data_IF_200383787717
#
_entry.id   IF_200383787717
#
_cell.length_a   1.000
_cell.length_b   1.000
_cell.length_c   1.000
_cell.angle_alpha   90.00
_cell.angle_beta   90.00
_cell.angle_gamma   90.00
#
_symmetry.space_group_name_H-M   'P 1'
#
loop_
_entity.id
_entity.type
_entity.pdbx_description
1 polymer ?
#
# COMPACT_ATOMS: atom_id res chain seq x y z
N UNK A 1 25.13 9.45 -2.99
CA UNK A 1 25.42 10.46 -3.56
C UNK A 1 26.44 11.14 -2.89
N UNK A 2 26.20 12.20 -2.71
CA UNK A 2 27.50 13.62 -1.86
C UNK A 2 28.42 12.83 -0.95
N UNK A 3 27.68 11.96 -0.11
CA UNK A 3 28.93 11.04 0.89
C UNK A 3 29.93 9.64 0.25
N UNK A 4 29.38 9.23 -0.78
CA UNK A 4 29.65 8.84 -1.99
C UNK A 4 31.18 9.12 -2.87
N UNK A 5 30.92 10.57 -3.13
CA UNK A 5 31.26 11.68 -3.90
C UNK A 5 32.93 12.07 -3.05
N UNK A 6 32.80 11.83 -2.10
CA UNK A 6 33.80 12.52 -0.72
C UNK A 6 34.45 11.52 -0.08
N UNK A 7 34.45 10.27 -0.69
CA UNK A 7 34.30 9.17 0.02
C UNK A 7 35.56 8.39 -1.11
N UNK A 8 35.34 8.19 -2.34
CA UNK A 8 35.60 8.47 -3.70
C UNK A 8 34.92 8.65 -5.09
N UNK A 9 35.55 10.14 -5.35
CA UNK A 9 34.75 10.52 -6.70
C UNK A 9 34.95 9.53 -8.01
N UNK A 10 36.05 9.11 -7.86
CA UNK A 10 36.20 8.14 -8.81
C UNK A 10 35.71 6.53 -9.27
N UNK A 11 34.87 6.47 -7.88
CA UNK A 11 34.31 5.25 -7.17
C UNK A 11 33.10 4.79 -8.31
N UNK A 12 32.34 3.42 -8.45
CA UNK A 12 32.09 2.58 -8.86
C UNK A 12 30.73 2.96 -8.38
N UNK A 13 30.33 3.55 -6.80
CA UNK A 13 28.86 3.75 -6.18
C UNK A 13 28.68 5.03 -6.45
N UNK A 14 29.56 6.09 -6.68
CA UNK A 14 29.43 7.95 -6.84
C UNK A 14 28.99 7.57 -8.61
N UNK A 15 29.32 6.89 -9.09
CA UNK A 15 29.24 6.79 -10.81
C UNK A 15 27.85 6.07 -10.83
N UNK A 16 27.54 5.06 -9.99
CA UNK A 16 26.03 4.17 -9.89
C UNK A 16 24.79 5.83 -9.43
N UNK A 17 25.20 6.30 -8.43
CA UNK A 17 24.27 7.59 -8.65
C UNK A 17 24.59 8.58 -9.16
N UNK A 18 24.99 8.86 -9.85
CA UNK A 18 25.43 9.80 -11.15
C UNK A 18 24.67 9.15 -12.36
N UNK A 19 24.46 8.30 -12.46
CA UNK A 19 23.65 7.30 -13.46
C UNK A 19 21.90 7.39 -13.13
N UNK A 20 21.58 7.88 -11.56
CA UNK A 20 20.41 7.13 -11.28
C UNK A 20 19.65 9.28 -11.09
N UNK A 21 20.25 10.26 -11.48
CA UNK A 21 19.85 11.19 -11.70
C UNK A 21 18.82 11.94 -12.50
N UNK A 22 18.77 11.14 -13.46
CA UNK A 22 17.45 11.35 -14.52
C UNK A 22 16.30 10.59 -14.27
N UNK A 23 16.28 9.85 -13.27
CA UNK A 23 15.49 9.20 -12.88
C UNK A 23 14.50 10.18 -11.89
N UNK A 24 14.68 11.15 -11.25
CA UNK A 24 14.53 11.88 -10.52
C UNK A 24 14.15 13.60 -11.65
N UNK A 25 14.14 13.23 -13.23
CA UNK A 25 13.63 14.58 -13.28
C UNK A 25 12.67 14.38 -14.47
N UNK A 26 11.84 15.19 -13.95
CA UNK A 26 10.08 15.61 -14.97
C UNK A 26 10.68 16.51 -16.04
N UNK A 27 10.34 16.33 -17.22
CA UNK A 27 9.89 17.25 -17.92
C UNK A 27 8.60 17.65 -18.00
N UNK A 28 7.80 18.69 -17.26
CA UNK A 28 6.49 19.26 -17.43
C UNK A 28 6.27 20.25 -18.04
N UNK A 29 5.49 21.05 -18.18
CA UNK A 29 4.69 22.31 -19.58
C UNK A 29 5.43 23.44 -18.62
N UNK A 30 6.01 23.89 -17.64
CA UNK A 30 6.31 24.38 -17.46
C UNK A 30 7.86 24.52 -16.85
N UNK A 31 8.59 23.42 -18.02
CA UNK A 31 10.09 23.19 -17.28
C UNK A 31 10.02 21.44 -16.89
N UNK A 32 11.57 21.42 -16.35
CA UNK A 32 12.30 20.53 -15.70
C UNK A 32 12.06 20.33 -14.63
N UNK A 33 12.21 19.72 -14.23
CA UNK A 33 11.44 19.65 -12.05
C UNK A 33 12.58 18.53 -11.74
N UNK A 34 11.86 18.50 -10.55
CA UNK A 34 12.74 17.20 -10.09
C UNK A 34 11.92 16.57 -9.03
N UNK A 35 11.32 15.45 -9.35
CA UNK A 35 10.51 14.26 -8.66
C UNK A 35 10.82 14.09 -7.20
N UNK A 36 9.86 14.19 -6.46
CA UNK A 36 10.32 13.18 -4.81
C UNK A 36 10.55 11.99 -5.08
N UNK A 37 9.79 11.25 -5.72
CA UNK A 37 9.49 9.78 -5.71
C UNK A 37 8.69 9.91 -7.11
N UNK A 38 8.87 8.50 -8.04
CA UNK A 38 8.11 8.40 -9.19
C UNK A 38 6.28 7.68 -8.79
N UNK A 39 5.58 7.49 -9.11
CA UNK A 39 4.72 7.19 -8.80
C UNK A 39 4.11 6.00 -9.41
N UNK A 40 4.75 5.49 -10.21
CA UNK A 40 4.40 4.45 -11.52
C UNK A 40 3.35 3.21 -10.67
N UNK A 41 3.83 2.97 -9.73
CA UNK A 41 2.81 1.30 -8.89
C UNK A 41 2.01 2.10 -8.21
N UNK A 42 1.87 2.91 -7.67
CA UNK A 42 0.72 3.81 -7.08
C UNK A 42 -0.49 4.05 -8.21
N UNK A 43 0.05 4.85 -8.92
CA UNK A 43 -0.77 5.04 -10.44
C UNK A 43 -1.88 4.03 -11.07
N UNK A 44 -0.36 2.66 -11.35
CA UNK A 44 -1.01 1.77 -12.47
C UNK A 44 -1.82 1.26 -11.39
N UNK A 45 -1.94 0.74 -9.92
CA UNK A 45 -2.54 0.50 -9.33
C UNK A 45 -4.02 0.93 -8.98
N UNK A 46 -4.53 2.20 -8.92
CA UNK A 46 -5.36 3.03 -8.43
C UNK A 46 -5.99 3.02 -10.31
N UNK A 47 -4.93 3.20 -11.43
CA UNK A 47 -5.56 3.17 -12.71
C UNK A 47 -6.67 2.08 -13.06
N UNK A 48 -5.86 0.66 -12.90
CA UNK A 48 -6.33 -0.61 -12.89
C UNK A 48 -7.72 -0.65 -12.57
N UNK A 49 -7.90 -0.44 -10.88
CA UNK A 49 -9.17 -0.36 -10.34
C UNK A 49 -10.08 0.39 -10.79
N UNK A 50 -9.83 1.82 -11.25
CA UNK A 50 -10.98 2.16 -11.49
C UNK A 50 -11.19 1.78 -12.78
N UNK A 51 -10.73 1.47 -13.69
CA UNK A 51 -10.65 0.89 -14.90
C UNK A 51 -11.76 -0.69 -15.12
N UNK A 52 -11.34 -1.57 -14.02
CA UNK A 52 -12.03 -2.85 -13.80
C UNK A 52 -13.51 -2.07 -13.18
N UNK A 53 -13.62 -0.88 -12.25
CA UNK A 53 -14.58 -0.15 -11.80
C UNK A 53 -15.62 0.07 -13.14
N UNK A 54 -15.20 0.49 -14.12
CA UNK A 54 -15.87 1.11 -15.23
C UNK A 54 -16.78 0.16 -16.29
N UNK A 55 -16.93 -1.06 -16.01
CA UNK A 55 -17.73 -2.22 -16.57
C UNK A 55 -17.28 -2.31 -17.82
N UNK A 56 -15.93 -1.77 -18.75
CA UNK A 56 -15.61 -1.25 -20.03
C UNK A 56 -14.98 -2.22 -20.33
N UNK A 57 -14.36 -3.84 -18.99
CA UNK A 57 -13.61 -4.80 -19.44
C UNK A 57 -13.08 -5.55 -20.95
N UNK A 58 -14.33 -5.27 -21.52
CA UNK A 58 -14.60 -6.25 -22.79
C UNK A 58 -13.48 -4.98 -24.11
N UNK A 59 -13.82 -4.19 -24.06
CA UNK A 59 -13.06 -2.87 -24.51
C UNK A 59 -11.51 -2.74 -24.50
N UNK A 60 -11.07 -2.65 -23.18
CA UNK A 60 -9.86 -2.48 -22.71
C UNK A 60 -9.09 -3.41 -22.32
N UNK A 61 -9.33 -4.83 -22.40
CA UNK A 61 -8.50 -5.63 -22.42
C UNK A 61 -7.26 -6.01 -22.62
N UNK A 62 -6.68 -5.50 -23.83
CA UNK A 62 -5.16 -5.24 -23.67
C UNK A 62 -4.51 -4.57 -22.54
N UNK A 63 -4.89 -3.19 -22.55
CA UNK A 63 -4.77 -2.39 -21.41
C UNK A 63 -4.38 -3.07 -19.79
N UNK A 64 -5.19 -4.08 -19.36
CA UNK A 64 -5.83 -4.80 -18.10
C UNK A 64 -4.58 -5.08 -18.71
N UNK A 65 -4.12 -6.27 -19.73
CA UNK A 65 -3.49 -7.40 -19.42
C UNK A 65 -2.17 -6.71 -19.22
N UNK A 66 -1.57 -5.57 -19.78
CA UNK A 66 -0.13 -4.71 -19.46
C UNK A 66 -0.27 -4.50 -18.01
N UNK A 67 -1.26 -3.33 -17.97
CA UNK A 67 -1.47 -3.41 -16.59
C UNK A 67 -1.07 -4.55 -15.52
N UNK A 68 -1.72 -5.51 -15.40
CA UNK A 68 -1.27 -6.80 -14.73
C UNK A 68 -0.25 -7.32 -14.64
N UNK A 69 0.86 -7.51 -16.03
CA UNK A 69 1.83 -8.01 -16.52
C UNK A 69 3.23 -6.77 -15.60
N UNK A 70 2.96 -5.55 -16.06
CA UNK A 70 3.53 -4.45 -15.45
C UNK A 70 2.86 -4.50 -13.64
N UNK A 71 2.04 -4.58 -12.61
CA UNK A 71 1.88 -4.92 -11.53
C UNK A 71 2.70 -6.36 -10.97
N UNK A 72 2.74 -7.51 -11.63
CA UNK A 72 3.22 -8.67 -11.48
C UNK A 72 5.08 -8.42 -11.83
N UNK A 73 5.50 -7.54 -12.44
CA UNK A 73 6.73 -7.44 -12.47
C UNK A 73 7.47 -6.68 -11.49
N UNK A 74 6.75 -5.46 -11.16
CA UNK A 74 6.90 -4.90 -9.63
C UNK A 74 7.26 -5.07 -8.63
N UNK A 75 6.91 -6.45 -8.58
CA UNK A 75 7.28 -6.57 -7.18
C UNK A 75 8.35 -7.49 -6.52
N UNK A 76 8.53 -6.91 -5.38
CA UNK A 76 10.20 -7.18 -4.80
C UNK A 76 10.03 -8.72 -4.39
N UNK A 77 11.40 -9.44 -5.26
CA UNK A 77 11.51 -10.47 -4.91
C UNK A 77 12.51 -11.40 -4.51
N UNK A 78 13.13 -9.89 -3.42
CA UNK A 78 14.06 -10.64 -2.89
C UNK A 78 13.90 -9.41 -1.29
N UNK A 79 14.73 -9.78 -0.10
CA UNK A 79 14.87 -8.43 0.87
C UNK A 79 16.07 -8.13 0.50
N UNK A 80 16.73 -7.31 1.07
CA UNK A 80 18.08 -6.41 0.97
C UNK A 80 19.07 -6.93 1.37
N UNK A 81 19.85 -6.92 0.36
CA UNK A 81 21.19 -7.58 0.49
C UNK A 81 21.95 -7.56 1.81
N UNK A 82 22.84 -8.42 2.29
CA UNK A 82 23.40 -8.31 3.34
C UNK A 82 23.06 -8.56 4.87
N UNK A 83 23.49 -8.35 5.69
CA UNK A 83 22.62 -7.98 6.90
C UNK A 83 21.68 -6.68 7.29
N UNK A 84 20.64 -6.81 6.59
CA UNK A 84 19.72 -5.77 6.23
C UNK A 84 19.13 -5.44 7.99
N UNK A 85 18.95 -6.26 8.59
CA UNK A 85 18.39 -5.76 9.98
C UNK A 85 19.92 -4.98 10.81
N UNK A 86 21.04 -5.52 10.48
CA UNK A 86 22.21 -4.55 10.98
C UNK A 86 22.00 -3.21 10.34
N UNK A 87 21.35 -3.19 9.41
CA UNK A 87 21.27 -1.71 8.74
C UNK A 87 19.66 -1.04 9.02
N UNK A 88 18.98 -1.90 10.36
CA UNK A 88 17.68 -1.00 10.38
C UNK A 88 16.58 -1.21 9.50
N UNK A 89 16.94 -2.08 8.55
CA UNK A 89 15.71 -2.17 7.53
C UNK A 89 15.00 -3.82 7.76
N UNK A 90 13.53 -3.37 7.14
CA UNK A 90 12.74 -4.50 7.80
C UNK A 90 12.58 -5.61 6.37
N UNK A 91 11.82 -6.44 6.14
CA UNK A 91 11.30 -7.51 5.32
C UNK A 91 10.48 -6.41 4.11
N UNK A 92 11.29 -6.75 2.49
CA UNK A 92 10.14 -6.42 2.00
C UNK A 92 10.26 -7.37 0.50
N UNK A 93 10.86 -8.53 0.97
CA UNK A 93 10.10 -9.41 -0.48
C UNK A 93 8.41 -9.78 0.00
N UNK A 94 8.17 -9.73 -1.41
CA UNK A 94 6.54 -9.46 -1.70
C UNK A 94 6.14 -8.11 -2.01
N UNK A 95 6.30 -6.94 -1.48
CA UNK A 95 5.94 -5.72 -2.00
C UNK A 95 5.72 -5.28 -2.68
N UNK A 96 5.33 -4.35 -3.38
CA UNK A 96 5.50 -3.39 -4.30
C UNK A 96 5.56 -1.74 -3.64
N UNK A 97 6.84 -1.28 -4.42
CA UNK A 97 7.09 -0.30 -3.96
C UNK A 97 6.02 1.03 -4.39
N UNK A 98 6.31 2.27 -4.32
CA UNK A 98 5.23 3.38 -4.32
C UNK A 98 5.23 3.89 -5.93
N UNK A 99 6.81 3.49 -6.46
CA UNK A 99 7.37 4.17 -8.01
C UNK A 99 7.26 2.75 -8.55
N UNK A 100 8.82 2.40 -8.50
CA UNK A 100 9.07 0.98 -9.54
C UNK A 100 10.16 -0.09 -8.05
N UNK A 101 10.13 -1.03 -8.70
CA UNK A 101 10.51 -2.36 -8.38
C UNK A 101 12.10 -1.82 -7.40
N UNK A 102 12.77 -1.13 -7.96
CA UNK A 102 14.33 -0.71 -7.41
C UNK A 102 14.32 0.21 -6.30
N UNK A 103 13.11 0.68 -5.95
CA UNK A 103 12.56 1.86 -4.14
C UNK A 103 11.95 0.60 -3.54
N UNK A 104 11.48 -0.14 -3.51
CA UNK A 104 10.32 -1.29 -2.24
C UNK A 104 9.37 -0.47 -2.10
N UNK A 105 8.56 -1.06 -1.51
CA UNK A 105 7.56 -1.17 -0.20
C UNK A 105 6.10 -0.41 -0.53
N UNK A 106 4.76 -1.08 0.01
CA UNK A 106 3.39 -1.01 -0.38
C UNK A 106 2.95 -2.37 -0.67
N UNK A 107 1.86 -2.39 -0.81
CA UNK A 107 0.95 -3.74 -1.17
C UNK A 107 -0.24 -3.31 -1.98
N UNK A 108 0.37 -3.94 -3.31
CA UNK A 108 -1.30 -4.45 -4.22
C UNK A 108 -2.14 -5.80 -4.45
N UNK A 109 -2.33 -6.34 -3.12
CA UNK A 109 -3.57 -8.10 -3.29
C UNK A 109 -4.49 -8.08 -4.00
N UNK A 110 -5.19 -6.85 -4.07
CA UNK A 110 -6.51 -6.75 -5.32
C UNK A 110 -6.02 -7.44 -6.70
N UNK A 111 -4.63 -7.99 -6.98
CA UNK A 111 -4.50 -8.39 -8.58
C UNK A 111 -4.81 -10.07 -8.65
N UNK A 112 -4.82 -10.62 -7.08
CA UNK A 112 -4.81 -11.60 -7.05
C UNK A 112 -5.96 -12.13 -7.11
N UNK A 113 -7.18 -11.50 -7.57
CA UNK A 113 -8.88 -12.20 -8.06
C UNK A 113 -9.16 -12.00 -9.61
N UNK A 114 -8.00 -11.22 -10.16
CA UNK A 114 -8.76 -10.87 -11.88
C UNK A 114 -8.60 -12.66 -12.43
N UNK A 115 -9.46 -12.35 -13.68
CA UNK A 115 -9.89 -13.49 -14.12
C UNK A 115 -8.95 -14.25 -15.44
N UNK A 116 -8.08 -15.01 -15.37
CA UNK A 116 -6.76 -15.28 -15.81
C UNK A 116 -7.28 -15.26 -17.45
N UNK A 117 -8.80 -15.61 -18.17
CA UNK A 117 -9.08 -15.36 -19.56
C UNK A 117 -9.03 -13.95 -20.03
N UNK A 118 -9.04 -13.05 -18.78
CA UNK A 118 -9.18 -11.53 -19.61
C UNK A 118 -7.12 -11.02 -19.30
N UNK A 119 -6.84 -11.43 -18.00
CA UNK A 119 -5.99 -10.45 -17.41
C UNK A 119 -4.19 -11.70 -17.60
N UNK A 120 -4.73 -12.87 -18.85
CA UNK A 120 -3.77 -13.73 -18.87
C UNK A 120 -2.65 -14.71 -17.60
N UNK A 121 -1.50 -14.87 -17.51
CA UNK A 121 -1.31 -15.54 -16.78
C UNK A 121 -1.27 -15.21 -15.20
N UNK A 122 -1.82 -16.00 -14.09
CA UNK A 122 -1.51 -15.43 -12.77
C UNK A 122 -0.54 -15.24 -12.18
N UNK A 123 -0.55 -14.33 -11.09
CA UNK A 123 0.05 -13.95 -10.58
C UNK A 123 0.90 -15.45 -9.45
N UNK A 124 2.28 -16.20 -8.99
CA UNK A 124 2.44 -16.86 -8.17
C UNK A 124 1.77 -16.85 -7.24
N UNK A 125 1.10 -18.56 -6.75
CA UNK A 125 0.48 -18.32 -5.26
C UNK A 125 1.58 -17.98 -4.06
N UNK A 126 2.94 -18.58 -3.93
CA UNK A 126 3.73 -18.03 -3.23
C UNK A 126 4.14 -16.63 -3.38
N UNK A 127 3.99 -15.80 -4.11
CA UNK A 127 4.14 -14.25 -4.49
C UNK A 127 3.34 -13.72 -3.36
N UNK A 128 1.80 -14.14 -3.22
CA UNK A 128 1.20 -13.79 -3.07
C UNK A 128 0.87 -14.03 -1.03
N UNK A 129 1.20 -15.14 -0.79
CA UNK A 129 1.76 -15.22 0.50
C UNK A 129 3.37 -14.41 0.99
N UNK A 130 4.55 -14.30 0.19
CA UNK A 130 5.73 -13.00 0.68
C UNK A 130 4.42 -12.42 1.03
N UNK A 131 3.94 -11.41 0.16
CA UNK A 131 3.08 -10.10 0.32
C UNK A 131 2.39 -10.30 1.88
N UNK A 132 1.54 -11.39 1.89
CA UNK A 132 0.77 -11.80 2.87
C UNK A 132 1.67 -11.60 4.50
N UNK A 133 3.25 -12.37 3.96
CA UNK A 133 3.86 -12.18 5.22
C UNK A 133 4.57 -10.70 5.68
N UNK A 134 4.84 -10.18 4.28
CA UNK A 134 4.69 -8.77 4.94
C UNK A 134 4.00 -8.13 5.49
N UNK A 135 2.76 -7.90 4.86
CA UNK A 135 1.51 -7.38 5.97
C UNK A 135 1.54 -7.52 6.91
N UNK A 136 1.53 -8.75 7.63
CA UNK A 136 1.19 -9.14 8.76
C UNK A 136 2.48 -8.75 9.62
N UNK A 137 3.77 -8.61 9.32
CA UNK A 137 5.02 -8.06 10.31
C UNK A 137 4.90 -6.71 10.64
N UNK A 138 3.62 -5.81 9.71
CA UNK A 138 3.67 -4.63 9.70
C UNK A 138 2.15 -4.05 11.03
N UNK A 139 1.86 -4.68 11.58
CA UNK A 139 0.66 -4.02 12.29
C UNK A 139 1.65 -3.68 13.60
N UNK A 140 0.47 -2.86 14.06
CA UNK A 140 1.35 -2.03 15.37
C UNK A 140 0.32 -2.86 16.75
N UNK A 141 0.77 -2.55 18.19
CA UNK A 141 0.01 -2.90 18.55
C UNK A 141 -1.31 -2.95 19.57
N UNK A 142 -2.00 -1.38 18.53
CA UNK A 142 -2.88 -1.19 18.65
C UNK A 142 -4.18 -1.22 17.52
N UNK A 143 -3.30 -2.16 16.34
CA UNK A 143 -4.42 -2.74 15.18
C UNK A 143 -4.18 -2.24 14.06
N UNK A 144 -3.57 -0.66 14.28
CA UNK A 144 -3.02 0.11 12.95
C UNK A 144 -2.45 -0.65 12.39
N UNK A 145 -2.18 -0.25 10.82
CA UNK A 145 -0.80 -0.61 9.71
C UNK A 145 0.01 0.60 9.84
N UNK A 146 1.11 0.22 9.88
CA UNK A 146 1.98 1.46 9.26
C UNK A 146 2.18 1.42 7.96
N UNK A 147 3.32 2.13 7.63
CA UNK A 147 3.12 2.67 5.85
C UNK A 147 3.98 1.87 5.44
N UNK A 148 5.71 1.53 6.03
CA UNK A 148 6.38 1.29 6.02
C UNK A 148 7.47 0.37 6.67
N UNK A 149 7.59 0.66 7.69
CA UNK A 149 8.09 -0.45 8.82
C UNK A 149 7.48 -0.58 9.96
N UNK A 150 7.47 -1.70 10.96
CA UNK A 150 6.71 -1.71 11.94
C UNK A 150 7.10 -0.39 13.12
N UNK A 151 6.32 -0.11 14.00
CA UNK A 151 6.32 0.77 15.10
C UNK A 151 7.96 0.15 15.43
N UNK A 152 8.51 1.49 15.80
CA UNK A 152 9.90 0.59 16.58
C UNK A 152 10.39 2.00 17.63
N UNK A 153 9.61 2.97 17.23
CA UNK A 153 9.68 4.32 18.38
C UNK A 153 8.88 4.02 19.48
N UNK A 154 9.08 4.89 20.46
CA UNK A 154 8.23 4.76 21.91
C UNK A 154 7.60 6.08 21.44
N UNK A 155 6.50 5.88 22.29
CA UNK A 155 5.32 7.35 21.99
C UNK A 155 5.58 8.56 22.13
N UNK A 156 6.84 8.52 22.76
CA UNK A 156 7.17 10.24 23.68
C UNK A 156 8.01 10.60 22.37
N UNK A 157 8.75 9.69 21.33
CA UNK A 157 9.66 10.40 20.27
C UNK A 157 9.60 10.97 19.65
N UNK A 158 8.08 10.80 19.33
CA UNK A 158 6.47 11.73 18.41
C UNK A 158 5.50 11.05 18.40
N UNK A 159 4.04 11.29 18.44
CA UNK A 159 3.09 10.79 18.94
C UNK A 159 3.27 9.52 17.98
N UNK A 160 3.26 8.19 18.31
CA UNK A 160 3.35 7.02 17.59
C UNK A 160 2.00 6.84 16.86
N UNK A 161 1.11 7.55 17.07
CA UNK A 161 -0.16 7.60 16.08
C UNK A 161 0.49 8.12 14.46
N UNK A 162 1.17 9.04 14.42
CA UNK A 162 1.49 9.54 13.22
C UNK A 162 2.34 8.29 12.43
N UNK A 163 2.27 7.39 12.56
CA UNK A 163 2.83 6.33 12.23
C UNK A 163 1.98 5.20 11.47
N UNK A 164 0.91 4.85 12.69
CA UNK A 164 -0.22 4.28 11.88
C UNK A 164 -1.37 5.07 11.07
N UNK A 165 -1.36 4.99 9.77
CA UNK A 165 -2.64 5.70 9.15
C UNK A 165 -4.10 4.48 8.99
N UNK A 166 -4.70 5.68 8.80
CA UNK A 166 -5.93 4.97 8.39
C UNK A 166 -6.20 4.53 7.16
N UNK A 167 -5.32 4.75 6.02
CA UNK A 167 -5.43 4.54 4.91
C UNK A 167 -4.79 3.39 4.58
N UNK A 168 -3.48 3.24 5.54
CA UNK A 168 -2.91 1.68 4.99
C UNK A 168 -3.28 0.91 5.77
N UNK A 169 -3.92 1.21 6.54
CA UNK A 169 -4.69 0.29 7.65
C UNK A 169 -6.51 -0.21 7.05
N UNK A 170 -6.99 0.63 6.41
CA UNK A 170 -8.38 0.01 5.67
C UNK A 170 -8.14 -0.30 4.31
N UNK A 171 -6.77 -0.03 3.81
CA UNK A 171 -6.56 -0.87 2.70
C UNK A 171 -5.49 -2.42 2.78
N UNK A 172 -4.87 -2.59 3.79
CA UNK A 172 -4.93 -3.81 4.26
C UNK A 172 -6.13 -4.77 4.29
N UNK A 173 -7.16 -4.41 5.23
CA UNK A 173 -8.19 -4.97 5.59
C UNK A 173 -8.82 -5.15 3.95
N UNK A 174 -9.12 -4.53 2.75
CA UNK A 174 -9.68 -4.61 1.95
C UNK A 174 -8.74 -6.03 0.91
N UNK A 175 -7.98 -5.72 1.34
CA UNK A 175 -6.88 -6.77 0.92
C UNK A 175 -6.93 -8.11 1.58
N UNK A 176 -6.62 -8.39 2.75
CA UNK A 176 -6.62 -9.90 3.54
C UNK A 176 -7.83 -9.72 3.37
N UNK A 177 -9.20 -9.36 3.18
CA UNK A 177 -10.60 -10.02 3.14
C UNK A 177 -10.66 -10.96 1.97
N UNK A 178 -10.13 -10.14 1.10
CA UNK A 178 -10.22 -10.51 -0.48
C UNK A 178 -9.14 -11.86 -0.69
N UNK A 179 -8.19 -11.82 0.53
CA UNK A 179 -6.92 -13.11 0.02
C UNK A 179 -7.37 -13.95 0.81
N UNK A 180 -8.16 -13.94 1.67
CA UNK A 180 -8.92 -14.53 2.59
C UNK A 180 -10.55 -15.78 2.08
N UNK A 181 -10.61 -14.79 1.22
CA UNK A 181 -11.62 -15.49 0.00
C UNK A 181 -11.15 -16.45 -1.04
N UNK A 182 -10.20 -16.14 -1.12
CA UNK A 182 -9.17 -16.97 -2.41
C UNK A 182 -8.59 -17.96 -1.70
N UNK A 183 -8.18 -17.93 -0.42
CA UNK A 183 -7.04 -18.85 0.13
C UNK A 183 -7.39 -19.10 1.82
N UNK A 184 -8.77 -19.90 1.77
CA UNK A 184 -9.14 -19.85 3.01
C UNK A 184 -8.11 -20.93 4.43
N UNK A 185 -7.24 -21.25 3.77
CA UNK A 185 -6.43 -22.35 5.19
C UNK A 185 -5.10 -21.76 5.09
N UNK A 186 -4.66 -20.62 4.36
CA UNK A 186 -3.43 -20.06 4.20
C UNK A 186 -3.24 -18.75 5.17
N UNK A 187 -2.67 -19.52 6.49
CA UNK A 187 -2.58 -18.34 8.15
C UNK A 187 -3.69 -17.52 8.43
N UNK A 188 -4.70 -18.19 8.26
CA UNK A 188 -6.56 -17.66 8.35
C UNK A 188 -6.36 -17.18 9.59
N UNK A 189 -5.74 -18.04 10.68
CA UNK A 189 -6.33 -17.35 12.17
C UNK A 189 -5.71 -16.08 12.25
N UNK A 190 -4.16 -15.87 11.93
CA UNK A 190 -3.92 -14.74 11.86
C UNK A 190 -3.97 -13.51 11.31
N UNK A 191 -4.44 -13.55 10.03
CA UNK A 191 -4.99 -13.04 9.07
C UNK A 191 -6.34 -12.42 9.47
N UNK A 192 -7.26 -13.17 10.14
CA UNK A 192 -8.65 -12.97 11.32
C UNK A 192 -8.34 -12.39 12.39
N UNK A 193 -7.37 -11.74 12.93
CA UNK A 193 -6.99 -11.46 14.31
C UNK A 193 -6.42 -10.15 13.80
N UNK A 194 -5.54 -9.90 12.74
CA UNK A 194 -5.10 -8.87 12.08
C UNK A 194 -6.34 -8.21 11.44
N UNK A 195 -7.47 -8.61 10.77
CA UNK A 195 -8.39 -7.72 10.23
C UNK A 195 -9.46 -7.02 11.63
N UNK A 196 -9.41 -8.13 12.69
CA UNK A 196 -10.21 -7.78 13.60
C UNK A 196 -9.82 -6.84 14.34
N UNK A 197 -8.04 -6.83 14.47
CA UNK A 197 -7.31 -5.78 15.75
C UNK A 197 -7.61 -4.26 14.34
N UNK A 198 -7.36 -4.73 12.96
CA UNK A 198 -7.42 -3.54 12.00
C UNK A 198 -9.01 -3.00 12.12
N UNK A 199 -10.18 -3.24 12.14
CA UNK A 199 -11.28 -3.06 12.49
C UNK A 199 -11.51 -1.90 13.69
N UNK A 200 -10.94 -2.20 14.36
CA UNK A 200 -10.94 -2.30 16.24
C UNK A 200 -10.34 -0.66 15.99
N UNK A 201 -8.98 -0.77 15.57
CA UNK A 201 -8.17 0.89 15.15
C UNK A 201 -9.13 1.76 14.20
N UNK A 202 -10.08 1.60 13.55
CA UNK A 202 -10.24 2.25 12.91
C UNK A 202 -11.57 2.77 13.57
N UNK A 203 -12.35 1.90 14.16
CA UNK A 203 -13.14 2.39 15.01
C UNK A 203 -12.80 2.88 16.02
N UNK A 204 -11.46 2.73 16.68
CA UNK A 204 -11.27 3.98 17.60
C UNK A 204 -10.57 5.45 17.20
N UNK A 205 -9.98 5.33 15.82
CA UNK A 205 -9.27 6.90 15.27
C UNK A 205 -10.91 7.27 14.91
N UNK A 206 -12.10 7.33 14.68
CA UNK A 206 -13.04 7.73 14.01
C UNK A 206 -12.77 9.50 14.84
N UNK A 207 -13.32 10.64 14.61
CA UNK A 207 -13.34 11.85 15.00
C UNK A 207 -14.60 11.70 15.47
N UNK A 208 -15.21 12.58 16.63
CA UNK A 208 -16.16 13.21 16.98
C UNK A 208 -17.49 13.44 16.12
N UNK A 209 -17.18 14.22 14.96
CA UNK A 209 -17.88 14.35 13.68
C UNK A 209 -18.42 13.23 12.68
N UNK A 210 -17.43 12.13 13.30
CA UNK A 210 -17.93 10.70 12.43
C UNK A 210 -16.88 10.68 11.41
N UNK A 211 -15.87 11.65 10.98
CA UNK A 211 -14.73 11.72 10.05
C UNK A 211 -13.79 11.02 10.50
N UNK A 212 -12.80 10.65 9.31
CA UNK A 212 -10.93 10.20 9.79
C UNK A 212 -10.37 11.47 9.36
N UNK A 213 -9.01 11.28 9.93
CA UNK A 213 -8.22 12.16 9.37
C UNK A 213 -7.18 11.41 8.30
N UNK A 214 -7.19 12.42 7.00
CA UNK A 214 -6.28 11.48 5.94
C UNK A 214 -4.78 11.98 6.27
N UNK A 215 -3.58 11.19 6.24
CA UNK A 215 -2.50 11.68 6.70
C UNK A 215 -1.66 11.80 4.97
N UNK A 216 -2.21 11.29 4.24
CA UNK A 216 -1.32 11.11 2.86
C UNK A 216 -1.80 12.19 1.91
N UNK A 217 -3.05 12.44 1.71
CA UNK A 217 -3.83 13.71 1.39
C UNK A 217 -4.73 14.43 2.30
N UNK A 218 -5.11 15.87 1.43
CA UNK A 218 -6.06 16.91 1.86
C UNK A 218 -7.82 16.33 2.02
N UNK A 219 -8.90 16.25 3.07
CA UNK A 219 -7.97 15.41 4.85
C UNK A 219 -9.06 14.55 4.77
N UNK A 220 -9.96 14.83 5.45
CA UNK A 220 -11.24 13.97 5.68
C UNK A 220 -11.99 13.34 4.74
N UNK A 221 -11.95 14.45 4.02
CA UNK A 221 -12.91 13.24 2.32
C UNK A 221 -12.28 11.89 2.06
N UNK A 222 -10.49 11.90 1.73
CA UNK A 222 -9.82 10.99 1.55
C UNK A 222 -9.84 10.22 2.87
N UNK A 223 -9.53 10.33 4.09
CA UNK A 223 -9.27 9.66 5.32
C UNK A 223 -10.45 8.92 5.66
N UNK A 224 -11.76 9.56 5.49
CA UNK A 224 -13.26 8.74 5.58
C UNK A 224 -13.44 8.04 4.51
N UNK A 225 -12.96 8.42 3.15
CA UNK A 225 -13.57 7.04 1.90
C UNK A 225 -12.53 5.81 2.33
N UNK A 226 -11.08 6.07 3.22
CA UNK A 226 -10.25 4.98 2.60
C UNK A 226 -11.05 3.77 4.14
N UNK A 227 -11.70 4.52 5.53
CA UNK A 227 -11.95 4.52 6.29
C UNK A 227 -13.08 3.05 6.16
N UNK A 228 -14.54 3.96 5.14
CA UNK A 228 -15.49 3.59 5.17
C UNK A 228 -15.24 2.19 4.36
N UNK A 229 -14.67 2.56 3.08
CA UNK A 229 -13.86 1.01 2.49
C UNK A 229 -13.33 -0.09 3.00
N UNK A 230 -12.23 0.24 3.72
CA UNK A 230 -11.89 -0.99 5.07
C UNK A 230 -13.10 -1.69 5.56
N UNK A 231 -13.64 -0.61 6.00
CA UNK A 231 -14.66 -1.47 6.83
C UNK A 231 -16.42 -2.22 5.76
N UNK A 232 -16.42 -1.34 4.96
CA UNK A 232 -17.26 -2.51 3.95
C UNK A 232 -16.66 -3.76 3.80
N UNK A 233 -15.65 -3.46 2.85
CA UNK A 233 -14.72 -5.02 2.82
C UNK A 233 -15.35 -5.96 3.77
N UNK A 234 -14.73 -5.10 5.20
CA UNK A 234 -15.07 -6.28 6.42
C UNK A 234 -16.64 -6.76 6.36
N UNK A 235 -17.47 -5.93 5.84
CA UNK A 235 -19.04 -6.50 5.89
C UNK A 235 -20.26 -5.42 7.05
N UNK A 236 -18.99 -4.57 7.98
CA UNK A 236 -19.49 -3.00 8.04
C UNK A 236 -20.24 -2.42 7.30
N UNK A 237 -21.54 -2.11 7.20
CA UNK A 237 -22.20 -2.02 6.82
C UNK A 237 -23.28 -0.60 7.25
N UNK A 238 -24.10 0.52 6.85
CA UNK A 238 -24.34 1.35 7.55
C UNK A 238 -26.30 1.25 8.59
N UNK A 239 -26.28 -0.03 8.04
CA UNK A 239 -27.47 -0.90 8.69
C UNK A 239 -26.70 -1.67 10.23
N UNK A 240 -25.54 -2.03 10.13
CA UNK A 240 -24.93 -2.51 11.05
C UNK A 240 -23.66 -2.39 12.33
N UNK A 241 -23.84 -1.18 11.49
CA UNK A 241 -22.31 -0.24 12.22
C UNK A 241 -22.66 1.14 12.54
N UNK A 242 -22.80 1.40 13.56
CA UNK A 242 -22.95 2.97 13.81
C UNK A 242 -21.50 3.89 13.18
N UNK A 243 -20.31 3.23 13.64
CA UNK A 243 -19.57 4.07 12.60
C UNK A 243 -19.40 4.33 11.53
N UNK A 244 -19.77 2.85 10.30
CA UNK A 244 -20.16 3.58 9.01
C UNK A 244 -21.46 4.59 8.75
N UNK A 245 -22.39 4.15 9.28
CA UNK A 245 -23.34 5.55 9.78
C UNK A 245 -22.54 6.87 9.64
N UNK A 246 -22.15 7.16 11.02
CA UNK A 246 -21.55 8.78 11.67
C UNK A 246 -20.66 8.84 10.08
N UNK A 247 -19.56 7.84 9.34
CA UNK A 247 -18.90 8.44 8.71
C UNK A 247 -19.42 8.75 7.29
N UNK A 248 -20.65 8.14 7.15
CA UNK A 248 -21.22 8.58 5.61
C UNK A 248 -22.19 9.70 6.11
N UNK A 249 -23.23 10.34 7.36
CA UNK A 249 -23.68 11.22 7.98
C UNK A 249 -22.40 12.82 7.81
N UNK A 250 -21.17 12.56 7.84
CA UNK A 250 -19.99 13.18 8.07
C UNK A 250 -19.95 13.58 6.29
N UNK A 251 -19.74 12.88 5.35
CA UNK A 251 -19.98 12.99 3.80
C UNK A 251 -21.07 13.98 3.00
N UNK A 252 -22.18 13.43 3.86
CA UNK A 252 -23.48 14.24 3.58
C UNK A 252 -23.43 15.79 3.91
N UNK A 253 -23.17 15.83 5.14
CA UNK A 253 -23.21 17.02 5.90
C UNK A 253 -22.21 18.51 5.08
N UNK A 254 -21.07 18.04 4.56
CA UNK A 254 -19.67 18.23 3.73
C UNK A 254 -20.47 18.89 2.95
#
# INVERSE_FOLDING_TARGET
MFASWVEDPDGDYFKKHLARISDFLLIAEDGTKMQGLGSQTWDAGFAIQALLASNLTDEIEPVLRRGHEFIKASQVKDDPSGDFEAMYCHISKGSWTFSDQDHGWQCCLLFSVMSPEIFGEKMDTEQLYDAVNLLLSLQGKNGGMTALEPTRAPKWLESAQHQLLTECTASVIDALVLFKKLYPRHRSKEIENLITNAIQYLENEQMPDGSWYGSWRVCFIYGTWFALRGLEAAGKTYNNSPTVHKGVEFLLKS
#
